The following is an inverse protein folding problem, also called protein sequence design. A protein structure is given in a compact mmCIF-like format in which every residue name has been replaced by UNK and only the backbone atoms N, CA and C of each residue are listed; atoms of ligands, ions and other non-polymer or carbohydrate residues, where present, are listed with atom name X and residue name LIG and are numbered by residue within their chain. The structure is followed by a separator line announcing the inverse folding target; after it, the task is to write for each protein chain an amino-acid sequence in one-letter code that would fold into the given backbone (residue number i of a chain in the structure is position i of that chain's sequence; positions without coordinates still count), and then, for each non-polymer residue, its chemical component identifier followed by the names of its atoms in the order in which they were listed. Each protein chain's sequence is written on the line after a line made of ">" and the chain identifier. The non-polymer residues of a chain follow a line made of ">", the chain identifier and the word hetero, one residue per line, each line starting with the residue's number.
data_IF_104013655234
#
_entry.id   IF_104013655234
#
_cell.length_a   1.000
_cell.length_b   1.000
_cell.length_c   1.000
_cell.angle_alpha   90.00
_cell.angle_beta   90.00
_cell.angle_gamma   90.00
#
_symmetry.space_group_name_H-M   'P 1'
#
loop_
_entity.id
_entity.type
_entity.pdbx_description
1 polymer ?
#
# COMPACT_ATOMS: atom_id res chain seq x y z
N UNK A 1 11.19 31.67 4.99
CA UNK A 1 9.72 30.88 4.92
C UNK A 1 9.16 30.78 4.18
N UNK A 2 9.01 30.86 2.84
CA UNK A 2 8.51 30.63 1.56
C UNK A 2 8.97 28.99 0.89
N UNK A 3 10.11 28.41 1.02
CA UNK A 3 10.69 27.35 1.22
C UNK A 3 10.58 26.61 1.53
N UNK A 4 9.71 26.79 3.14
CA UNK A 4 9.75 25.39 4.26
C UNK A 4 8.57 25.17 3.98
N UNK A 5 7.18 26.41 3.29
CA UNK A 5 6.27 25.83 3.14
C UNK A 5 6.27 25.19 2.33
N UNK A 6 6.37 25.17 1.03
CA UNK A 6 6.59 24.32 -0.39
C UNK A 6 7.34 22.74 0.08
N UNK A 7 8.36 22.88 0.41
CA UNK A 7 8.77 21.43 0.74
C UNK A 7 8.04 20.90 2.11
N UNK A 8 7.02 21.33 2.74
CA UNK A 8 6.29 20.57 4.00
C UNK A 8 4.68 19.94 2.83
N UNK A 9 4.56 20.96 1.58
CA UNK A 9 3.49 20.60 0.57
C UNK A 9 3.93 19.54 0.07
N UNK A 10 4.93 19.31 -0.11
CA UNK A 10 5.63 18.39 -1.26
C UNK A 10 5.48 16.91 -0.74
N UNK A 11 6.26 16.98 0.84
CA UNK A 11 6.40 15.65 1.79
C UNK A 11 4.65 15.08 2.01
N UNK A 12 3.57 16.18 2.01
CA UNK A 12 2.35 15.67 2.30
C UNK A 12 1.71 15.36 0.98
N UNK A 13 2.19 15.75 -0.33
CA UNK A 13 2.01 15.29 -1.18
C UNK A 13 2.55 13.93 -1.95
N UNK A 14 3.40 13.58 -1.04
CA UNK A 14 4.39 11.88 -1.07
C UNK A 14 3.54 11.47 -0.46
N UNK A 15 3.60 11.54 0.73
CA UNK A 15 2.92 10.95 1.61
C UNK A 15 1.43 10.34 1.27
N UNK A 16 0.71 11.29 0.56
CA UNK A 16 -1.04 10.79 -0.09
C UNK A 16 -0.54 10.15 -1.37
N UNK A 17 0.50 10.20 -2.16
CA UNK A 17 0.78 9.39 -3.41
C UNK A 17 1.25 8.27 -2.87
N UNK A 18 2.18 8.06 -1.68
CA UNK A 18 2.90 6.15 -1.21
C UNK A 18 1.13 5.67 -0.69
N UNK A 19 0.39 6.60 0.13
CA UNK A 19 -1.09 6.07 0.58
C UNK A 19 -1.58 4.93 -0.65
N UNK A 20 -1.44 6.15 -1.44
CA UNK A 20 -2.25 5.60 -2.79
C UNK A 20 -1.96 4.40 -3.37
N UNK A 21 -0.65 4.34 -3.54
CA UNK A 21 0.04 3.36 -4.18
C UNK A 21 -0.31 2.40 -3.28
N UNK A 22 0.39 2.21 -2.30
CA UNK A 22 0.11 1.30 -1.11
C UNK A 22 -1.33 0.30 -1.61
N UNK A 23 -2.22 1.73 -1.47
CA UNK A 23 -3.73 0.89 -1.34
C UNK A 23 -3.84 0.31 -2.89
N UNK A 24 -3.63 0.43 -4.02
CA UNK A 24 -3.61 0.37 -5.27
C UNK A 24 -3.06 -0.86 -5.19
N UNK A 25 -2.10 -1.67 -4.61
CA UNK A 25 -1.56 -2.73 -4.64
C UNK A 25 -1.99 -3.72 -3.44
N UNK A 26 -3.22 -3.18 -2.45
CA UNK A 26 -4.16 -3.95 -1.93
C UNK A 26 -5.34 -4.57 -2.66
N UNK A 27 -5.83 -3.38 -3.37
CA UNK A 27 -7.30 -3.94 -4.11
C UNK A 27 -6.84 -4.38 -5.01
N UNK A 28 -5.59 -4.34 -6.29
CA UNK A 28 -5.41 -4.83 -7.37
C UNK A 28 -5.67 -6.31 -7.18
N UNK A 29 -4.77 -6.94 -6.77
CA UNK A 29 -5.10 -8.49 -6.91
C UNK A 29 -6.40 -9.02 -5.99
N UNK A 30 -7.03 -8.16 -5.21
CA UNK A 30 -8.40 -8.67 -4.67
C UNK A 30 -9.49 -8.40 -6.37
N UNK A 31 -9.28 -7.41 -7.32
CA UNK A 31 -10.32 -7.62 -8.14
C UNK A 31 -9.57 -8.41 -9.05
N UNK A 32 -8.51 -8.94 -9.27
CA UNK A 32 -7.97 -9.79 -9.89
C UNK A 32 -8.31 -11.18 -9.46
N UNK A 33 -8.82 -11.48 -8.62
CA UNK A 33 -8.88 -12.56 -8.13
C UNK A 33 -10.65 -12.72 -8.13
N UNK A 34 -11.51 -12.19 -7.44
CA UNK A 34 -12.64 -11.57 -8.02
C UNK A 34 -13.41 -11.68 -9.56
N UNK A 35 -12.13 -10.94 -10.26
CA UNK A 35 -12.39 -11.21 -11.76
C UNK A 35 -12.16 -12.19 -12.52
N UNK A 36 -11.34 -13.13 -11.65
CA UNK A 36 -10.69 -14.67 -12.37
C UNK A 36 -12.62 -15.58 -11.66
N UNK A 37 -13.06 -15.19 -10.91
CA UNK A 37 -13.93 -16.03 -9.76
C UNK A 37 -15.08 -15.84 -10.99
N UNK A 38 -15.62 -14.39 -11.14
CA UNK A 38 -16.59 -14.34 -11.98
C UNK A 38 -16.83 -14.55 -13.40
N UNK A 39 -15.52 -14.67 -13.89
CA UNK A 39 -14.65 -15.05 -15.26
C UNK A 39 -15.26 -17.06 -15.43
N UNK A 40 -15.40 -17.63 -14.08
CA UNK A 40 -14.74 -18.96 -14.11
C UNK A 40 -13.07 -19.33 -15.09
N UNK A 41 -12.76 -18.07 -14.97
CA UNK A 41 -11.18 -18.01 -16.05
C UNK A 41 -10.13 -19.28 -14.88
N UNK A 42 -9.57 -19.88 -15.51
CA UNK A 42 -8.47 -20.66 -15.18
C UNK A 42 -7.13 -20.16 -14.45
N UNK A 43 -6.58 -20.29 -13.15
CA UNK A 43 -5.87 -20.08 -12.29
C UNK A 43 -4.60 -19.98 -13.26
N UNK A 44 -4.06 -18.75 -13.23
CA UNK A 44 -2.72 -18.97 -13.92
C UNK A 44 -1.93 -19.70 -13.64
N UNK A 45 -1.39 -20.43 -14.77
CA UNK A 45 -0.69 -21.75 -14.59
C UNK A 45 0.82 -21.03 -14.95
N UNK A 46 1.57 -21.80 -13.58
CA UNK A 46 3.08 -21.50 -13.32
C UNK A 46 3.75 -22.73 -13.59
N UNK A 47 3.02 -23.74 -13.25
CA UNK A 47 3.38 -25.01 -13.30
C UNK A 47 2.79 -25.77 -14.41
N UNK A 48 3.22 -26.54 -15.43
CA UNK A 48 2.73 -26.90 -16.65
C UNK A 48 1.96 -28.36 -16.16
N UNK A 49 0.87 -28.76 -16.79
CA UNK A 49 0.04 -29.42 -16.17
C UNK A 49 0.52 -30.75 -17.38
N UNK A 50 1.02 -31.94 -17.41
CA UNK A 50 1.24 -32.41 -18.19
C UNK A 50 -0.09 -33.48 -19.06
N UNK A 51 -0.10 -33.53 -20.11
CA UNK A 51 -1.12 -33.58 -20.97
C UNK A 51 -1.48 -35.13 -20.65
N UNK A 52 -0.91 -35.99 -20.11
CA UNK A 52 -0.75 -37.32 -20.20
C UNK A 52 -0.47 -38.10 -18.49
N UNK A 53 -1.74 -38.25 -17.77
CA UNK A 53 -1.13 -38.36 -16.31
C UNK A 53 -2.30 -39.76 -16.51
N UNK A 54 -1.75 -41.08 -15.94
CA UNK A 54 -2.33 -42.27 -16.17
C UNK A 54 -3.63 -41.95 -14.81
N UNK A 55 -2.49 -41.61 -13.70
CA UNK A 55 -3.46 -41.68 -12.56
C UNK A 55 -3.87 -40.04 -11.80
N UNK A 56 -4.15 -39.43 -12.30
CA UNK A 56 -4.64 -38.23 -12.34
C UNK A 56 -3.35 -37.05 -11.19
N UNK A 57 -2.40 -37.99 -10.30
CA UNK A 57 -1.84 -37.24 -9.10
C UNK A 57 -0.77 -36.33 -9.71
N UNK A 58 -0.23 -36.44 -10.70
CA UNK A 58 0.82 -34.92 -11.02
C UNK A 58 -0.03 -34.19 -11.84
N UNK A 59 -1.57 -33.82 -12.31
CA UNK A 59 -2.40 -33.37 -12.72
C UNK A 59 -2.76 -32.44 -11.64
N UNK A 60 -3.07 -33.48 -10.27
CA UNK A 60 -4.04 -32.61 -8.79
C UNK A 60 -2.38 -31.63 -8.70
N UNK A 61 -1.19 -32.45 -8.28
CA UNK A 61 -0.30 -31.69 -7.91
C UNK A 61 0.22 -30.63 -8.47
N UNK A 62 0.02 -30.65 -9.52
CA UNK A 62 0.77 -29.07 -10.47
C UNK A 62 -0.73 -28.21 -10.04
N UNK A 63 -2.34 -28.63 -10.36
CA UNK A 63 -3.00 -27.51 -10.14
C UNK A 63 -3.33 -26.87 -7.99
N UNK A 64 -2.51 -28.14 -7.70
CA UNK A 64 -2.17 -27.46 -6.41
C UNK A 64 -0.89 -26.18 -6.30
N UNK A 65 -0.23 -26.57 -6.70
CA UNK A 65 0.97 -26.04 -6.54
C UNK A 65 1.03 -24.43 -7.48
N UNK A 66 -0.18 -24.35 -8.47
CA UNK A 66 -0.29 -23.19 -8.61
C UNK A 66 -1.39 -22.29 -8.44
N UNK A 67 -2.02 -22.84 -7.47
CA UNK A 67 -2.97 -22.24 -6.38
C UNK A 67 -2.16 -21.61 -5.40
N UNK A 68 -0.99 -22.39 -4.80
CA UNK A 68 -0.65 -22.15 -3.68
C UNK A 68 0.63 -20.75 -4.18
N UNK A 69 1.27 -21.40 -5.07
CA UNK A 69 1.93 -20.13 -5.86
C UNK A 69 1.68 -18.64 -5.92
N UNK A 70 0.28 -18.55 -6.38
CA UNK A 70 -0.65 -17.70 -6.92
C UNK A 70 -1.26 -17.20 -5.20
N UNK A 71 -1.62 -17.80 -4.40
CA UNK A 71 -1.59 -17.16 -3.07
C UNK A 71 -0.60 -16.73 -2.46
N UNK A 72 0.60 -17.02 -2.08
CA UNK A 72 2.02 -16.56 -1.89
C UNK A 72 2.24 -15.40 -2.69
N UNK A 73 1.67 -15.50 -4.31
CA UNK A 73 1.71 -13.85 -4.85
C UNK A 73 1.32 -12.82 -4.08
N UNK A 74 -0.07 -13.27 -3.87
CA UNK A 74 -0.57 -12.30 -3.67
C UNK A 74 -0.52 -11.83 -2.01
N UNK A 75 -0.12 -12.44 -1.35
CA UNK A 75 0.33 -12.34 -0.01
C UNK A 75 1.46 -11.27 -0.12
N UNK A 76 2.41 -11.80 -1.06
CA UNK A 76 3.63 -11.12 -1.51
C UNK A 76 3.38 -9.21 -1.64
N UNK A 77 2.55 -9.29 -2.41
CA UNK A 77 1.99 -7.90 -2.97
C UNK A 77 1.25 -7.53 -1.85
N UNK A 78 -0.11 -7.55 -1.13
CA UNK A 78 -0.52 -7.22 0.04
C UNK A 78 0.70 -6.91 1.04
N UNK A 79 1.54 -7.86 1.40
CA UNK A 79 2.37 -7.25 2.45
C UNK A 79 3.02 -6.02 2.02
N UNK A 80 3.95 -6.34 0.63
CA UNK A 80 4.14 -5.20 0.47
C UNK A 80 3.75 -3.42 0.15
N UNK A 81 2.20 -3.75 -0.31
CA UNK A 81 1.24 -2.78 -0.02
C UNK A 81 1.17 -2.09 1.11
N UNK A 82 0.86 -3.40 2.38
CA UNK A 82 0.97 -2.99 3.67
C UNK A 82 1.85 -1.57 4.03
N UNK A 83 3.20 -2.12 3.94
CA UNK A 83 4.51 -1.45 3.93
C UNK A 83 4.65 -0.07 3.36
N UNK A 84 4.37 0.13 2.14
CA UNK A 84 3.99 1.24 1.33
C UNK A 84 2.94 2.19 1.98
N UNK A 85 1.82 1.29 2.46
CA UNK A 85 0.70 2.46 3.24
C UNK A 85 1.12 2.75 4.56
N UNK A 86 1.68 2.18 5.06
CA UNK A 86 2.11 2.34 6.57
C UNK A 86 3.22 3.64 6.89
N UNK A 87 4.59 3.49 5.77
CA UNK A 87 5.18 4.35 5.53
C UNK A 87 5.01 6.01 4.78
N UNK A 88 3.51 6.05 4.01
CA UNK A 88 3.13 6.89 4.09
C UNK A 88 2.02 7.59 4.92
N UNK A 89 1.63 6.74 5.68
CA UNK A 89 0.53 7.32 7.05
C UNK A 89 1.64 8.57 7.48
N UNK A 90 3.37 7.39 8.02
CA UNK A 90 4.11 8.34 9.20
C UNK A 90 4.07 9.70 8.38
N UNK A 91 4.71 9.26 7.12
CA UNK A 91 5.21 10.66 6.50
C UNK A 91 4.06 11.61 6.65
N UNK A 92 2.49 11.88 6.63
CA UNK A 92 1.70 12.46 6.24
C UNK A 92 1.39 13.16 8.08
N UNK A 93 1.57 11.64 9.03
CA UNK A 93 1.98 12.14 10.38
C UNK A 93 2.79 13.45 10.89
N UNK A 94 4.13 12.74 10.58
CA UNK A 94 5.10 13.80 10.88
C UNK A 94 5.04 15.44 10.59
N UNK A 95 4.29 15.51 9.41
CA UNK A 95 3.85 16.69 8.59
C UNK A 95 2.91 17.63 9.37
N UNK A 96 1.65 16.72 9.71
CA UNK A 96 0.76 17.40 10.44
C UNK A 96 1.05 17.77 11.93
N UNK A 97 2.28 17.37 12.54
CA UNK A 97 2.76 17.65 14.04
C UNK A 97 3.88 18.89 13.84
N UNK A 98 4.66 18.69 12.52
CA UNK A 98 5.17 20.05 12.44
C UNK A 98 4.64 21.14 12.53
N UNK A 99 3.42 20.98 11.95
CA UNK A 99 2.56 22.37 11.64
C UNK A 99 2.09 22.84 12.51
N UNK A 100 1.66 21.51 13.20
CA UNK A 100 1.12 21.88 14.90
C UNK A 100 1.82 22.24 16.17
N UNK A 101 3.16 22.27 16.10
CA UNK A 101 4.13 22.62 16.71
C UNK A 101 4.34 23.78 16.50
N UNK A 102 4.71 24.06 15.08
CA UNK A 102 4.27 25.83 14.93
C UNK A 102 3.56 26.54 14.69
N UNK A 103 2.45 26.26 14.80
CA UNK A 103 1.50 27.07 15.09
C UNK A 103 1.48 27.56 16.71
N UNK A 104 1.81 26.44 17.83
CA UNK A 104 1.79 27.04 18.85
C UNK A 104 2.78 27.97 19.31
N UNK A 105 3.62 27.26 19.21
CA UNK A 105 5.02 28.51 18.56
C UNK A 105 4.46 29.57 18.91
N UNK A 106 4.03 29.93 17.13
CA UNK A 106 3.63 31.31 17.00
C UNK A 106 2.90 31.73 17.70
N UNK A 107 1.09 31.31 18.31
CA UNK A 107 0.52 31.38 19.21
C UNK A 107 1.27 31.83 20.28
N UNK A 108 2.20 31.13 21.06
CA UNK A 108 2.73 31.61 22.50
C UNK A 108 3.87 33.06 22.37
N UNK A 109 4.17 33.13 21.14
CA UNK A 109 4.99 34.47 20.91
C UNK A 109 3.85 35.29 20.96
N UNK A 110 3.14 35.34 20.09
CA UNK A 110 1.91 35.79 19.91
C UNK A 110 1.01 36.58 21.79
N UNK A 111 1.23 35.40 22.33
CA UNK A 111 0.73 35.68 24.05
C UNK A 111 1.52 36.59 25.01
N UNK A 112 2.83 36.31 24.47
CA UNK A 112 3.96 37.26 25.22
C UNK A 112 3.84 38.18 24.93
N UNK A 113 3.99 38.69 23.89
CA UNK A 113 4.00 39.82 22.92
C UNK A 113 2.65 40.73 23.36
N UNK A 114 1.89 40.53 23.64
CA UNK A 114 0.46 40.52 23.95
C UNK A 114 0.45 40.84 25.79
N UNK A 115 0.89 39.85 26.22
CA UNK A 115 1.13 40.39 27.85
C UNK A 115 2.37 41.13 28.62
N UNK A 116 3.40 41.53 27.76
CA UNK A 116 3.95 42.79 27.94
C UNK A 116 3.72 44.04 27.36
N UNK A 117 2.39 44.43 26.69
CA UNK A 117 2.01 45.62 26.56
C UNK A 117 0.86 45.95 27.30
#
# INVERSE_FOLDING_TARGET
>A
MKSQRKAEKTERNAGYALLAIGLAFIIFPALVVFAMFLSGAQIPQFVPIPPSDPNGYITAVALFSNVCLAFVIIIVVIWAGSIITSRGVTLIKDVKLKLVRKSLREMAELAEKSAEN
#
